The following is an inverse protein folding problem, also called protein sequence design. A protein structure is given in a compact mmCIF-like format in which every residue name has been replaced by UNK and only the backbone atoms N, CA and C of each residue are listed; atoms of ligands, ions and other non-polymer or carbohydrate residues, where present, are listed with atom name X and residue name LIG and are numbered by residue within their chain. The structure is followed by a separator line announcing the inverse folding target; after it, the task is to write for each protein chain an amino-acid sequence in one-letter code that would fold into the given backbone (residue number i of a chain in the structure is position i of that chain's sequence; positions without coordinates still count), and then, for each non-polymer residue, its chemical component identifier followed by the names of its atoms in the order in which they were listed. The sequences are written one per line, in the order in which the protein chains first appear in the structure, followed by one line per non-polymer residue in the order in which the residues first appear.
data_IF_656721037941
#
_entry.id   IF_656721037941
#
_cell.length_a   1.000
_cell.length_b   1.000
_cell.length_c   1.000
_cell.angle_alpha   90.00
_cell.angle_beta   90.00
_cell.angle_gamma   90.00
#
_symmetry.space_group_name_H-M   'P 1'
#
loop_
_entity.id
_entity.type
_entity.pdbx_description
1 polymer ?
#
# COMPACT_ATOMS: atom_id res chain seq x y z
N UNK A 1 -16.36 -18.82 -22.06
CA UNK A 1 -17.19 -19.27 -21.38
C UNK A 1 -18.33 -18.18 -21.77
N UNK A 2 -19.81 -18.32 -22.49
CA UNK A 2 -20.53 -17.02 -22.92
C UNK A 2 -21.06 -16.30 -21.33
N UNK A 3 -20.49 -15.32 -21.03
CA UNK A 3 -20.76 -14.62 -19.47
C UNK A 3 -22.23 -14.51 -19.96
N UNK A 4 -23.05 -14.23 -21.06
CA UNK A 4 -24.85 -14.28 -21.36
C UNK A 4 -25.62 -14.55 -20.38
N UNK A 5 -25.28 -15.43 -19.48
CA UNK A 5 -25.67 -16.40 -18.51
C UNK A 5 -26.18 -15.89 -17.36
N UNK A 6 -25.00 -14.52 -17.21
CA UNK A 6 -24.96 -14.03 -15.35
C UNK A 6 -26.69 -13.70 -15.39
N UNK A 7 -27.70 -14.16 -14.91
CA UNK A 7 -28.54 -13.16 -14.46
C UNK A 7 -28.28 -12.30 -13.10
N UNK A 8 -28.73 -10.94 -13.24
CA UNK A 8 -28.79 -10.07 -12.04
C UNK A 8 -29.54 -11.02 -11.09
N UNK A 9 -28.46 -10.84 -9.65
CA UNK A 9 -28.96 -12.19 -8.96
C UNK A 9 -30.47 -11.51 -8.31
N UNK A 10 -31.33 -11.97 -8.14
CA UNK A 10 -32.65 -11.35 -7.88
C UNK A 10 -33.04 -11.19 -6.29
N UNK A 11 -32.23 -11.92 -5.58
CA UNK A 11 -32.30 -11.77 -4.46
C UNK A 11 -31.13 -10.69 -4.01
N UNK A 12 -31.62 -9.78 -3.22
CA UNK A 12 -30.73 -8.54 -2.34
C UNK A 12 -30.03 -9.12 -1.18
N UNK A 13 -29.24 -8.92 -0.78
CA UNK A 13 -28.37 -8.72 0.25
C UNK A 13 -28.78 -8.23 0.95
N UNK A 14 -29.58 -6.45 1.25
CA UNK A 14 -29.74 -5.62 1.77
C UNK A 14 -28.24 -4.93 2.78
N UNK A 15 -27.75 -4.87 1.68
CA UNK A 15 -26.46 -4.23 2.70
C UNK A 15 -26.34 -2.42 1.84
N UNK A 16 -27.34 -1.55 2.32
CA UNK A 16 -27.99 -0.51 2.70
C UNK A 16 -26.60 0.85 3.23
N UNK A 17 -25.77 1.26 2.61
CA UNK A 17 -25.06 1.80 2.92
C UNK A 17 -25.26 3.37 3.79
N UNK A 18 -24.67 3.67 5.26
CA UNK A 18 -25.21 4.11 6.39
C UNK A 18 -24.39 5.19 6.41
N UNK A 19 -23.24 5.80 5.67
CA UNK A 19 -22.64 6.74 5.10
C UNK A 19 -22.61 7.28 4.17
N UNK A 20 -22.89 8.98 4.24
CA UNK A 20 -22.60 9.67 2.60
C UNK A 20 -21.97 9.59 2.09
N UNK A 21 -21.58 8.99 1.20
CA UNK A 21 -20.61 9.33 -0.05
C UNK A 21 -19.95 10.60 -0.92
N UNK A 22 -19.06 10.85 -0.75
CA UNK A 22 -18.11 12.02 -1.16
C UNK A 22 -18.39 12.18 -2.88
N UNK A 23 -18.73 13.22 -3.55
CA UNK A 23 -19.03 13.24 -4.91
C UNK A 23 -18.15 12.41 -5.91
N UNK A 24 -17.10 12.88 -5.53
CA UNK A 24 -16.09 11.72 -6.69
C UNK A 24 -15.90 10.52 -6.16
N UNK A 25 -17.07 9.88 -4.76
CA UNK A 25 -16.98 8.30 -4.66
C UNK A 25 -18.03 7.75 -4.93
N UNK A 26 -19.28 8.82 -5.08
CA UNK A 26 -20.64 8.75 -5.87
C UNK A 26 -20.17 8.99 -7.66
N UNK A 27 -19.57 9.70 -8.23
CA UNK A 27 -18.93 9.48 -9.67
C UNK A 27 -18.50 7.69 -10.08
N UNK A 28 -16.96 7.65 -9.13
CA UNK A 28 -16.35 6.23 -8.86
C UNK A 28 -17.33 4.77 -8.86
N UNK A 29 -18.12 5.36 -7.78
CA UNK A 29 -18.92 3.88 -8.01
C UNK A 29 -20.23 3.49 -9.48
N UNK A 30 -20.59 4.99 -9.77
CA UNK A 30 -21.53 4.60 -11.56
C UNK A 30 -20.41 4.73 -12.16
N UNK A 31 -19.43 4.94 -12.33
CA UNK A 31 -18.05 4.17 -13.58
C UNK A 31 -18.03 2.73 -13.32
N UNK A 32 -18.10 2.45 -12.24
CA UNK A 32 -17.59 1.24 -11.86
C UNK A 32 -18.56 -0.22 -11.97
N UNK A 33 -19.78 0.61 -12.15
CA UNK A 33 -20.99 -0.12 -11.96
C UNK A 33 -21.17 -0.70 -13.52
N UNK A 34 -21.54 0.33 -14.42
CA UNK A 34 -21.71 1.04 -15.78
C UNK A 34 -20.49 -0.28 -16.11
N UNK A 35 -18.84 0.10 -16.07
CA UNK A 35 -18.20 -0.78 -16.88
C UNK A 35 -17.91 -2.12 -15.91
N UNK A 36 -18.38 -2.62 -15.25
CA UNK A 36 -18.67 -4.22 -14.62
C UNK A 36 -17.48 -4.90 -14.34
N UNK A 37 -16.32 -4.01 -14.76
CA UNK A 37 -14.79 -4.37 -14.47
C UNK A 37 -14.15 -3.39 -14.73
N UNK A 38 -13.18 -2.84 -13.23
CA UNK A 38 -12.36 -1.86 -13.05
C UNK A 38 -11.53 -1.77 -11.77
N UNK A 39 -10.66 -0.70 -12.17
CA UNK A 39 -9.18 -0.82 -11.76
C UNK A 39 -9.35 0.18 -10.48
N UNK A 40 -9.66 0.52 -9.30
CA UNK A 40 -9.77 2.03 -8.10
C UNK A 40 -8.13 2.35 -7.93
N UNK A 41 -7.93 3.13 -8.60
CA UNK A 41 -6.56 3.64 -8.75
C UNK A 41 -6.03 4.87 -8.04
N UNK A 42 -6.40 5.24 -6.79
CA UNK A 42 -6.39 6.24 -5.74
C UNK A 42 -5.36 6.02 -4.69
N UNK A 43 -4.99 7.31 -4.10
CA UNK A 43 -3.83 7.24 -3.30
C UNK A 43 -4.60 7.06 -1.75
N UNK A 44 -3.77 6.50 -1.01
CA UNK A 44 -3.76 5.90 0.12
C UNK A 44 -4.53 7.42 0.95
N UNK A 45 -5.75 6.47 1.73
CA UNK A 45 -6.61 7.70 1.89
C UNK A 45 -7.68 8.33 1.88
N UNK A 46 -7.88 8.37 0.09
CA UNK A 46 -8.72 8.73 -0.50
C UNK A 46 -10.08 7.47 -0.26
N UNK A 47 -10.22 6.86 0.52
CA UNK A 47 -11.54 6.16 0.85
C UNK A 47 -11.94 5.07 -0.30
N UNK A 48 -10.99 4.22 -0.70
CA UNK A 48 -11.37 3.40 -1.47
C UNK A 48 -11.72 2.27 -0.98
N UNK A 49 -11.99 1.76 0.48
CA UNK A 49 -12.45 0.59 0.81
C UNK A 49 -14.25 1.59 1.13
N UNK A 50 -14.36 2.49 1.17
CA UNK A 50 -15.74 3.79 1.54
C UNK A 50 -16.19 3.35 0.22
N UNK A 51 -15.58 3.36 -0.71
CA UNK A 51 -15.73 3.07 -2.45
C UNK A 51 -16.51 2.58 -3.10
N UNK A 52 -16.26 1.13 -2.61
CA UNK A 52 -16.29 -0.31 -2.93
C UNK A 52 -17.09 -0.43 -2.07
N UNK A 53 -16.91 -0.24 -0.70
CA UNK A 53 -18.28 -0.66 -0.34
C UNK A 53 -20.10 0.23 -0.78
N UNK A 54 -19.91 1.00 -1.04
CA UNK A 54 -20.67 2.31 -2.53
C UNK A 54 -21.10 1.28 -3.18
N UNK A 55 -19.90 0.64 -3.92
CA UNK A 55 -19.96 -0.33 -5.19
C UNK A 55 -21.12 -1.48 -4.64
N UNK A 56 -20.75 -2.20 -3.71
CA UNK A 56 -21.09 -3.12 -3.22
C UNK A 56 -22.52 -3.19 -2.79
N UNK A 57 -22.82 -1.62 -2.27
CA UNK A 57 -24.17 -1.92 -1.62
C UNK A 57 -25.04 -1.12 -2.96
N UNK A 58 -24.88 -0.41 -4.05
CA UNK A 58 -25.42 -0.34 -5.27
C UNK A 58 -25.70 -1.55 -6.05
N UNK A 59 -24.81 -2.43 -5.83
CA UNK A 59 -25.15 -3.69 -6.35
C UNK A 59 -26.46 -5.18 -5.84
N UNK A 60 -25.83 -4.53 -4.57
CA UNK A 60 -26.64 -5.51 -3.57
C UNK A 60 -26.99 -6.91 -3.87
N UNK A 61 -25.17 -7.90 -3.87
CA UNK A 61 -25.54 -8.87 -4.12
C UNK A 61 -24.58 -9.97 -4.02
N UNK A 62 -24.61 -11.14 -3.57
CA UNK A 62 -23.50 -12.15 -2.75
C UNK A 62 -21.95 -11.28 -3.63
N UNK A 63 -21.54 -10.78 -2.22
CA UNK A 63 -19.87 -10.50 -2.55
C UNK A 63 -18.90 -10.94 -2.02
N UNK A 64 -17.95 -11.44 -2.71
CA UNK A 64 -16.42 -12.22 -2.73
C UNK A 64 -15.32 -10.52 -2.08
N UNK A 65 -15.13 -10.63 -1.15
CA UNK A 65 -13.59 -9.58 -0.89
C UNK A 65 -12.36 -10.63 -0.76
N UNK A 66 -11.63 -10.29 -1.68
CA UNK A 66 -9.84 -10.89 -1.73
C UNK A 66 -8.96 -10.08 -0.98
N UNK A 67 -8.40 -10.69 0.16
CA UNK A 67 -7.98 -9.40 0.70
C UNK A 67 -6.15 -10.53 1.10
N UNK A 68 -4.76 -9.71 0.67
CA UNK A 68 -3.57 -10.39 0.47
C UNK A 68 -3.17 -11.29 2.16
N UNK A 69 -3.80 -10.50 3.37
CA UNK A 69 -3.62 -11.10 4.44
C UNK A 69 -4.73 -10.84 5.64
N UNK A 70 -4.92 -11.75 6.74
CA UNK A 70 -5.33 -12.08 7.86
C UNK A 70 -6.19 -10.87 8.36
N UNK A 71 -4.86 -10.04 8.81
CA UNK A 71 -5.45 -8.93 9.80
C UNK A 71 -6.28 -8.02 8.48
N UNK A 72 -6.11 -7.66 7.11
CA UNK A 72 -7.00 -7.26 6.24
C UNK A 72 -8.79 -7.46 6.80
N UNK A 73 -8.49 -9.02 6.92
CA UNK A 73 -9.83 -9.69 7.13
C UNK A 73 -10.69 -9.09 7.96
N UNK A 74 -9.92 -8.45 9.22
CA UNK A 74 -10.62 -8.07 10.76
C UNK A 74 -10.93 -6.81 10.45
N UNK A 75 -10.24 -6.31 9.62
CA UNK A 75 -10.07 -4.12 9.47
C UNK A 75 -12.06 -4.45 8.15
N UNK A 76 -11.36 -4.78 7.07
CA UNK A 76 -12.79 -5.56 6.38
C UNK A 76 -14.54 -5.30 7.12
N UNK A 77 -14.28 -6.20 7.90
CA UNK A 77 -15.57 -6.91 8.91
C UNK A 77 -15.88 -5.80 9.85
N UNK A 78 -14.76 -4.79 10.34
CA UNK A 78 -15.23 -3.55 10.71
C UNK A 78 -16.00 -2.42 10.09
N UNK A 79 -15.32 -2.19 8.75
CA UNK A 79 -15.36 -1.12 8.04
C UNK A 79 -16.73 -1.57 7.58
N UNK A 80 -17.43 -2.49 6.90
CA UNK A 80 -18.44 -3.34 6.77
C UNK A 80 -19.58 -3.18 7.65
N UNK A 81 -19.53 -3.58 8.64
CA UNK A 81 -20.50 -3.22 10.24
C UNK A 81 -20.31 -1.46 10.10
N UNK A 82 -19.42 -0.87 10.07
CA UNK A 82 -19.46 0.63 10.28
C UNK A 82 -20.21 1.18 9.45
N UNK A 83 -20.37 0.86 8.58
CA UNK A 83 -20.86 1.64 7.07
C UNK A 83 -22.08 1.30 6.46
N UNK A 84 -22.72 0.10 6.62
CA UNK A 84 -23.63 -0.67 5.89
C UNK A 84 -24.93 -1.36 7.58
N UNK A 85 -25.82 -1.50 6.64
CA UNK A 85 -26.88 -2.29 7.53
C UNK A 85 -26.59 -3.62 7.47
N UNK A 86 -25.51 -4.12 7.24
CA UNK A 86 -25.11 -6.03 7.19
C UNK A 86 -25.13 -6.59 8.81
N UNK A 87 -25.12 -7.38 8.95
CA UNK A 87 -25.39 -8.16 9.87
C UNK A 87 -23.66 -8.90 10.54
N UNK A 88 -23.26 -9.32 11.58
CA UNK A 88 -22.17 -10.34 11.82
C UNK A 88 -22.56 -11.95 10.92
N UNK A 89 -23.62 -12.03 11.14
CA UNK A 89 -24.18 -13.46 10.30
C UNK A 89 -24.46 -13.66 8.64
N UNK A 90 -24.27 -12.64 8.12
CA UNK A 90 -24.40 -12.00 6.81
C UNK A 90 -23.07 -12.31 6.24
N UNK A 91 -21.62 -11.70 7.10
CA UNK A 91 -20.50 -11.21 6.93
C UNK A 91 -19.26 -12.91 7.02
N UNK A 92 -19.36 -14.02 6.07
CA UNK A 92 -18.62 -14.87 6.26
C UNK A 92 -16.84 -14.53 6.10
N UNK A 93 -16.51 -15.37 7.32
CA UNK A 93 -15.08 -15.42 6.91
C UNK A 93 -14.14 -16.74 6.61
N UNK A 94 -12.98 -16.71 5.50
CA UNK A 94 -12.87 -17.78 5.04
C UNK A 94 -11.06 -17.50 4.99
N UNK A 95 -10.28 -17.72 6.16
CA UNK A 95 -8.99 -17.70 6.99
C UNK A 95 -8.21 -18.68 7.53
N UNK A 96 -7.49 -18.91 7.95
CA UNK A 96 -6.82 -19.96 8.43
C UNK A 96 -7.60 -21.16 9.25
N UNK A 97 -8.12 -20.79 10.27
CA UNK A 97 -9.31 -22.29 11.08
C UNK A 97 -10.35 -22.58 10.30
N UNK A 98 -11.03 -20.52 10.49
CA UNK A 98 -12.26 -19.74 10.41
C UNK A 98 -12.61 -20.77 8.71
N UNK A 99 -13.82 -21.16 8.71
CA UNK A 99 -14.27 -21.65 7.58
C UNK A 99 -15.63 -20.98 7.23
N UNK A 100 -15.88 -19.96 7.19
CA UNK A 100 -17.62 -19.86 7.12
C UNK A 100 -17.56 -19.11 5.98
N UNK A 101 -18.96 -19.59 5.33
CA UNK A 101 -19.70 -18.00 4.04
C UNK A 101 -20.75 -17.42 4.45
N UNK A 102 -20.77 -16.41 3.68
CA UNK A 102 -22.01 -15.58 4.19
C UNK A 102 -22.42 -14.98 2.60
N UNK A 103 -23.39 -14.23 2.67
CA UNK A 103 -23.99 -13.41 1.65
C UNK A 103 -22.53 -12.45 1.05
N UNK A 104 -21.70 -12.12 1.74
CA UNK A 104 -20.53 -11.23 2.13
C UNK A 104 -19.59 -12.68 2.43
N UNK A 105 -18.67 -12.41 1.73
CA UNK A 105 -17.40 -13.61 2.05
C UNK A 105 -16.49 -12.59 2.01
N UNK A 106 -15.29 -12.40 3.45
CA UNK A 106 -14.14 -12.16 3.44
C UNK A 106 -12.85 -13.46 3.43
N UNK A 107 -12.30 -13.47 2.40
CA UNK A 107 -11.23 -14.40 2.04
C UNK A 107 -9.94 -14.07 2.21
N UNK A 108 -8.67 -14.75 2.31
CA UNK A 108 -7.32 -14.37 1.64
C UNK A 108 -6.92 -15.28 0.29
N UNK A 109 -6.56 -14.02 -0.56
CA UNK A 109 -6.32 -14.79 -2.11
C UNK A 109 -5.41 -16.18 -1.54
N UNK A 110 -4.90 -16.62 -1.06
CA UNK A 110 -3.99 -18.03 -0.93
C UNK A 110 -5.49 -18.95 -0.83
N UNK A 111 -6.40 -18.51 0.24
CA UNK A 111 -7.29 -19.43 0.56
C UNK A 111 -8.09 -19.89 -1.14
N UNK A 112 -8.78 -18.57 -1.31
CA UNK A 112 -9.63 -18.72 -2.37
C UNK A 112 -8.61 -19.70 -3.84
N UNK A 113 -6.94 -18.72 -3.79
CA UNK A 113 -6.77 -19.63 -4.58
C UNK A 113 -6.18 -20.97 -4.77
N UNK A 114 -5.74 -21.45 -3.60
CA UNK A 114 -5.66 -22.99 -3.43
C UNK A 114 -7.24 -24.19 -3.81
N UNK A 115 -8.15 -23.51 -2.81
CA UNK A 115 -9.95 -24.12 -2.89
C UNK A 115 -10.70 -23.54 -3.93
N UNK A 116 -9.99 -22.79 -5.24
CA UNK A 116 -11.13 -22.39 -5.93
C UNK A 116 -12.47 -22.96 -6.34
N UNK A 117 -12.28 -24.26 -6.29
CA UNK A 117 -13.47 -25.00 -6.47
C UNK A 117 -14.57 -24.76 -5.43
N UNK A 118 -14.25 -24.53 -4.35
CA UNK A 118 -15.01 -23.76 -3.13
C UNK A 118 -15.24 -22.62 -3.43
N UNK A 119 -14.85 -21.74 -3.93
CA UNK A 119 -15.25 -20.21 -4.32
C UNK A 119 -16.07 -20.02 -6.16
N UNK A 120 -16.33 -21.36 -6.65
CA UNK A 120 -17.02 -21.21 -7.63
C UNK A 120 -18.26 -21.07 -6.98
N UNK A 121 -18.38 -20.07 -6.57
CA UNK A 121 -20.26 -19.38 -6.64
C UNK A 121 -20.42 -18.21 -8.09
N UNK A 122 -21.71 -18.31 -7.88
CA UNK A 122 -22.17 -16.88 -8.77
C UNK A 122 -22.27 -15.75 -7.32
N UNK A 123 -21.04 -14.97 -8.27
CA UNK A 123 -20.63 -13.66 -7.24
C UNK A 123 -21.15 -12.41 -7.68
N UNK A 124 -22.21 -11.66 -7.28
CA UNK A 124 -22.13 -10.42 -8.04
C UNK A 124 -21.44 -9.75 -8.48
N UNK A 125 -20.57 -9.34 -7.08
CA UNK A 125 -19.22 -8.36 -6.76
C UNK A 125 -18.36 -9.48 -6.18
N UNK A 126 -16.80 -9.02 -7.10
CA UNK A 126 -15.66 -9.82 -6.92
C UNK A 126 -14.41 -8.51 -6.19
N UNK A 127 -14.64 -8.15 -5.35
CA UNK A 127 -13.18 -6.86 -4.70
C UNK A 127 -11.85 -7.48 -4.47
N UNK A 128 -11.18 -7.42 -5.23
CA UNK A 128 -10.04 -7.63 -4.65
C UNK A 128 -9.04 -6.50 -4.11
N UNK A 129 -8.22 -6.32 -2.97
CA UNK A 129 -7.79 -5.57 -2.23
C UNK A 129 -6.39 -5.93 -2.95
N UNK A 130 -5.40 -4.41 -2.39
CA UNK A 130 -4.38 -4.97 -2.68
C UNK A 130 -3.83 -5.39 -3.74
N UNK A 131 -4.39 -5.58 -5.11
CA UNK A 131 -3.85 -6.46 -6.12
C UNK A 131 -2.33 -6.36 -6.67
N UNK A 132 -1.85 -5.50 -5.89
CA UNK A 132 -0.38 -4.85 -6.56
C UNK A 132 0.36 -5.89 -5.64
N UNK A 133 -0.17 -5.78 -4.57
CA UNK A 133 0.74 -7.56 -3.59
C UNK A 133 0.90 -8.84 -4.21
N UNK A 134 -0.16 -9.21 -4.67
CA UNK A 134 -0.30 -10.36 -4.98
C UNK A 134 0.41 -11.35 -6.12
N UNK A 135 1.21 -12.46 -5.79
CA UNK A 135 1.76 -12.59 -7.10
C UNK A 135 1.20 -13.59 -7.62
N UNK A 136 1.65 -13.14 -9.28
CA UNK A 136 0.71 -13.48 -10.75
C UNK A 136 0.12 -14.78 -10.70
N UNK A 137 0.49 -15.79 -10.13
CA UNK A 137 -0.21 -17.10 -10.52
C UNK A 137 -1.29 -17.56 -9.39
N UNK A 138 -1.16 -16.98 -8.26
CA UNK A 138 -1.90 -16.81 -7.44
C UNK A 138 -3.48 -15.81 -7.84
N UNK A 139 -2.77 -14.37 -7.94
CA UNK A 139 -3.66 -13.59 -8.63
C UNK A 139 -4.35 -14.32 -9.73
N UNK A 140 -3.69 -15.03 -11.00
CA UNK A 140 -4.50 -15.61 -12.05
C UNK A 140 -5.53 -16.60 -11.51
N UNK A 141 -5.55 -17.15 -10.85
CA UNK A 141 -6.16 -18.36 -9.64
C UNK A 141 -7.60 -17.44 -9.86
N UNK A 142 -7.08 -16.57 -8.32
CA UNK A 142 -8.54 -16.12 -8.24
C UNK A 142 -9.20 -15.29 -9.22
N UNK A 143 -8.55 -14.25 -10.02
CA UNK A 143 -9.05 -13.81 -11.31
C UNK A 143 -10.03 -14.37 -12.18
N UNK A 144 -10.21 -15.79 -12.39
CA UNK A 144 -10.68 -17.01 -13.04
C UNK A 144 -11.88 -17.34 -12.26
N UNK A 145 -11.75 -16.77 -11.00
CA UNK A 145 -13.52 -16.90 -10.30
C UNK A 145 -14.32 -16.35 -11.37
N UNK A 146 -15.62 -16.74 -11.38
CA UNK A 146 -16.53 -16.10 -11.95
C UNK A 146 -17.52 -15.03 -11.62
N UNK A 147 -17.99 -14.20 -11.92
CA UNK A 147 -18.63 -13.25 -11.26
C UNK A 147 -19.22 -12.10 -12.23
N UNK A 148 -20.40 -11.17 -11.82
CA UNK A 148 -21.29 -10.43 -12.71
C UNK A 148 -20.04 -8.95 -12.72
N UNK A 149 -19.80 -8.87 -11.72
CA UNK A 149 -19.04 -7.49 -11.75
C UNK A 149 -17.00 -7.18 -10.59
N UNK A 150 -16.69 -7.07 -11.44
CA UNK A 150 -15.42 -7.20 -10.33
C UNK A 150 -14.87 -5.52 -10.27
N UNK A 151 -14.09 -5.84 -9.50
CA UNK A 151 -13.27 -4.72 -8.89
C UNK A 151 -12.14 -4.59 -8.19
N UNK A 152 -10.61 -4.31 -8.38
CA UNK A 152 -9.41 -3.74 -8.56
C UNK A 152 -9.50 -2.48 -7.28
N UNK A 153 -9.04 -2.80 -6.33
CA UNK A 153 -8.35 -1.92 -5.54
C UNK A 153 -6.96 -1.71 -5.92
N UNK A 154 -6.15 -0.76 -6.01
CA UNK A 154 -4.61 -0.39 -5.76
C UNK A 154 -4.01 0.98 -5.89
N UNK A 155 -3.33 1.00 -4.60
CA UNK A 155 -2.57 2.57 -4.75
C UNK A 155 -1.64 2.77 -6.05
N UNK A 156 -2.21 3.12 -6.89
CA UNK A 156 -1.80 3.57 -8.27
C UNK A 156 -0.89 2.88 -9.07
N UNK A 157 -1.04 2.34 -10.01
CA UNK A 157 -0.25 1.94 -10.88
C UNK A 157 0.52 3.24 -11.88
N UNK A 158 1.54 2.71 -11.78
CA UNK A 158 2.37 2.74 -12.81
C UNK A 158 2.64 2.40 -13.90
N UNK A 159 1.95 2.61 -15.41
CA UNK A 159 1.59 2.06 -16.43
C UNK A 159 2.75 0.79 -17.34
N UNK A 160 4.02 0.92 -16.59
CA UNK A 160 5.19 0.60 -17.11
C UNK A 160 6.12 -0.76 -16.79
N UNK A 161 5.25 -1.46 -15.59
CA UNK A 161 5.45 -3.20 -14.94
C UNK A 161 4.61 -3.95 -15.52
N UNK A 162 5.22 -5.30 -15.92
CA UNK A 162 4.84 -6.30 -16.66
C UNK A 162 3.20 -6.88 -16.12
N UNK A 163 3.90 -6.60 -14.77
CA UNK A 163 2.78 -7.29 -13.62
C UNK A 163 1.30 -6.40 -13.80
N UNK A 164 1.22 -4.96 -13.73
CA UNK A 164 0.52 -4.33 -14.14
C UNK A 164 -0.61 -4.11 -15.01
N UNK A 165 0.08 -4.42 -16.33
CA UNK A 165 -0.55 -4.77 -17.54
C UNK A 165 -1.56 -5.80 -17.13
N UNK A 166 -0.84 -7.34 -16.91
CA UNK A 166 -1.83 -7.55 -16.07
C UNK A 166 -3.11 -8.05 -15.01
N UNK A 167 -2.91 -6.75 -14.20
CA UNK A 167 -4.34 -6.52 -13.38
C UNK A 167 -5.21 -5.72 -14.17
N UNK A 168 -4.38 -4.94 -15.47
CA UNK A 168 -5.81 -4.47 -16.17
C UNK A 168 -5.95 -5.74 -16.85
N UNK A 169 -5.81 -6.22 -17.01
CA UNK A 169 -6.52 -7.40 -18.50
C UNK A 169 -7.16 -8.59 -17.69
N UNK A 170 -7.12 -8.69 -16.23
CA UNK A 170 -7.67 -9.25 -15.56
C UNK A 170 -8.91 -9.46 -14.90
N UNK A 171 -8.48 -7.61 -14.55
CA UNK A 171 -9.61 -6.98 -14.08
C UNK A 171 -10.42 -6.31 -14.81
N UNK A 172 -9.89 -5.44 -15.36
CA UNK A 172 -10.22 -4.24 -16.04
C UNK A 172 -9.91 -3.10 -16.17
N UNK A 173 -10.62 -2.43 -16.77
CA UNK A 173 -9.83 -1.11 -17.34
C UNK A 173 -9.72 0.21 -15.51
N UNK A 174 -8.76 1.12 -15.47
CA UNK A 174 -8.53 2.75 -14.64
C UNK A 174 -10.10 3.19 -14.67
N UNK A 175 -9.99 3.50 -13.28
CA UNK A 175 -10.53 4.02 -12.93
C UNK A 175 -10.36 5.16 -12.10
N UNK A 176 -10.27 6.28 -12.20
CA UNK A 176 -9.79 7.47 -10.85
C UNK A 176 -8.64 7.92 -11.50
N UNK A 177 -7.62 8.44 -10.83
CA UNK A 177 -6.16 8.98 -11.06
C UNK A 177 -5.88 10.32 -11.64
N UNK A 178 -7.27 10.88 -11.43
CA UNK A 178 -6.71 12.76 -11.26
C UNK A 178 -6.67 13.16 -10.01
N UNK A 179 -5.35 12.95 -9.17
CA UNK A 179 -4.66 12.76 -7.94
C UNK A 179 -4.95 14.53 -7.67
N UNK A 180 -4.75 15.37 -8.67
CA UNK A 180 -5.08 16.66 -8.44
C UNK A 180 -6.32 17.38 -7.86
N UNK A 181 -7.12 16.96 -8.31
CA UNK A 181 -8.71 16.71 -7.69
C UNK A 181 -8.59 16.17 -5.93
N UNK A 182 -8.02 15.24 -5.39
CA UNK A 182 -7.86 14.68 -4.66
C UNK A 182 -7.14 16.35 -3.54
N UNK A 183 -6.57 16.17 -4.11
CA UNK A 183 -5.58 17.50 -3.84
C UNK A 183 -6.02 18.66 -3.35
N UNK A 184 -6.76 19.12 -4.65
CA UNK A 184 -7.56 20.80 -4.66
C UNK A 184 -8.85 20.98 -3.78
N UNK A 185 -9.47 19.35 -3.36
CA UNK A 185 -10.50 19.26 -2.09
C UNK A 185 -10.29 18.95 -0.55
N UNK A 186 -8.85 18.95 -0.32
CA UNK A 186 -8.35 18.67 0.86
C UNK A 186 -8.87 17.25 1.42
N UNK A 187 -9.13 16.13 0.41
CA UNK A 187 -9.39 15.04 0.94
C UNK A 187 -8.20 14.01 1.40
N UNK A 188 -7.30 14.65 0.86
CA UNK A 188 -5.87 14.06 0.84
C UNK A 188 -4.70 14.74 1.30
N UNK A 189 -4.16 15.31 2.68
CA UNK A 189 -3.09 16.28 2.57
C UNK A 189 -2.08 15.84 1.86
N UNK A 190 -0.97 16.94 1.10
CA UNK A 190 -0.25 16.62 0.43
C UNK A 190 0.86 16.10 1.27
N UNK A 191 1.79 15.26 1.40
CA UNK A 191 2.63 15.03 1.75
C UNK A 191 4.09 16.25 1.31
N UNK A 192 5.05 16.86 1.67
CA UNK A 192 6.58 17.41 2.22
C UNK A 192 7.18 16.29 1.34
N UNK A 193 7.43 16.09 0.46
CA UNK A 193 8.54 15.23 -0.01
C UNK A 193 9.78 16.09 -0.19
N UNK A 194 11.00 15.79 0.58
CA UNK A 194 12.21 16.47 0.43
C UNK A 194 13.48 15.85 -0.05
N UNK A 195 13.66 15.52 -1.05
CA UNK A 195 14.76 14.86 -1.40
C UNK A 195 16.54 15.62 -1.34
N UNK A 196 17.10 14.81 -0.22
CA UNK A 196 18.51 15.09 -0.17
C UNK A 196 19.63 14.34 -1.02
N UNK A 197 20.30 14.78 -1.81
CA UNK A 197 21.63 14.18 -2.31
C UNK A 197 22.28 13.97 -1.74
N UNK A 198 23.34 13.17 -1.71
CA UNK A 198 24.26 12.66 -0.77
C UNK A 198 25.85 12.65 -1.84
N UNK A 199 27.10 13.30 -1.56
CA UNK A 199 27.92 12.83 -2.25
C UNK A 199 28.46 11.67 -1.46
N UNK A 200 29.50 11.10 -2.78
CA UNK A 200 30.05 9.72 -1.64
C UNK A 200 30.68 10.28 -1.28
N UNK A 201 30.91 9.29 0.18
CA UNK A 201 32.01 10.03 1.21
C UNK A 201 33.62 10.03 0.78
N UNK A 202 33.82 9.00 -0.08
CA UNK A 202 35.19 9.30 -0.84
C UNK A 202 35.33 8.58 -2.08
N UNK A 203 35.96 8.75 -3.16
CA UNK A 203 36.56 8.23 -4.09
C UNK A 203 36.84 6.49 -4.50
N UNK A 204 36.69 5.77 -2.77
CA UNK A 204 36.83 4.56 -2.96
C UNK A 204 35.70 4.02 -2.88
N UNK A 205 34.65 4.66 -2.32
CA UNK A 205 33.32 3.99 -2.58
C UNK A 205 32.86 4.20 -4.19
N UNK A 206 32.89 5.32 -3.98
CA UNK A 206 32.46 5.78 -5.95
C UNK A 206 32.90 4.76 -6.94
N UNK A 207 34.37 4.06 -6.48
CA UNK A 207 35.07 3.25 -7.70
C UNK A 207 34.62 2.27 -7.35
N UNK A 208 34.43 1.69 -6.48
CA UNK A 208 33.37 -0.14 -5.59
C UNK A 208 32.09 0.35 -6.58
N UNK A 209 31.54 1.23 -6.48
CA UNK A 209 30.36 1.51 -7.28
C UNK A 209 30.54 1.50 -8.69
N UNK A 210 31.15 1.93 -9.01
CA UNK A 210 31.71 2.08 -10.39
C UNK A 210 31.91 0.44 -10.87
N UNK A 211 32.69 -0.27 -10.34
CA UNK A 211 33.20 -1.41 -10.60
C UNK A 211 32.34 -2.75 -10.25
N UNK A 212 31.15 -2.39 -9.67
CA UNK A 212 29.95 -2.86 -9.32
C UNK A 212 28.89 -3.15 -10.54
N UNK A 213 28.42 -4.30 -10.66
CA UNK A 213 26.90 -4.94 -11.51
C UNK A 213 25.64 -5.34 -10.55
N UNK A 214 24.77 -4.94 -11.74
CA UNK A 214 23.10 -5.22 -11.42
C UNK A 214 23.09 -4.75 -9.91
N UNK A 215 22.65 -5.49 -9.27
CA UNK A 215 21.74 -5.44 -7.80
C UNK A 215 23.28 -4.84 -6.90
N UNK A 216 24.31 -5.30 -7.23
CA UNK A 216 25.70 -5.14 -6.40
C UNK A 216 25.56 -3.03 -6.10
N UNK A 217 25.04 -2.52 -7.36
CA UNK A 217 25.69 -1.16 -7.45
C UNK A 217 25.01 -0.74 -6.47
N UNK A 218 23.71 -1.10 -5.94
CA UNK A 218 22.13 -0.69 -5.08
C UNK A 218 22.97 -0.52 -3.58
N UNK A 219 23.41 -2.26 -3.04
CA UNK A 219 23.82 -2.34 -1.89
C UNK A 219 24.60 -1.25 -1.66
N UNK A 220 26.18 -0.92 -2.44
CA UNK A 220 26.91 -0.07 -2.41
C UNK A 220 26.85 1.47 -2.10
N UNK A 221 25.48 1.71 -3.33
CA UNK A 221 24.86 3.23 -2.92
C UNK A 221 24.55 3.32 -1.69
N UNK A 222 23.55 2.36 -1.50
CA UNK A 222 22.72 2.64 -0.26
C UNK A 222 23.43 2.65 1.33
N UNK A 223 24.69 1.74 1.24
CA UNK A 223 25.32 1.67 2.20
C UNK A 223 26.73 3.08 1.88
N UNK A 224 26.05 3.57 1.17
CA UNK A 224 27.25 5.02 1.15
C UNK A 224 27.30 5.53 2.47
N UNK A 225 28.25 5.94 3.15
CA UNK A 225 28.56 6.40 4.98
C UNK A 225 28.12 7.17 4.85
N UNK A 226 28.24 8.51 3.81
CA UNK A 226 27.71 9.91 3.91
C UNK A 226 26.74 10.31 4.38
N UNK A 227 25.24 8.86 4.16
CA UNK A 227 24.23 8.68 4.29
C UNK A 227 24.18 9.60 5.70
N UNK A 228 24.37 8.61 6.67
CA UNK A 228 24.84 8.78 7.97
C UNK A 228 24.84 10.10 8.94
N UNK A 229 25.63 10.93 8.74
CA UNK A 229 25.59 12.75 8.72
C UNK A 229 24.48 13.48 8.55
N UNK A 230 23.79 12.98 6.80
CA UNK A 230 22.50 13.69 6.65
C UNK A 230 21.57 13.09 7.43
N UNK A 231 21.57 11.56 7.65
CA UNK A 231 20.16 10.92 8.69
C UNK A 231 20.25 11.87 10.30
N UNK A 232 21.54 11.94 10.92
CA UNK A 232 21.70 12.14 11.96
C UNK A 232 21.28 13.80 11.94
N UNK A 233 21.84 14.41 10.53
CA UNK A 233 21.01 16.13 10.99
C UNK A 233 19.26 16.08 10.75
N UNK A 234 19.00 15.10 10.35
CA UNK A 234 17.45 15.01 9.60
C UNK A 234 16.77 14.57 10.88
N UNK A 235 17.29 13.96 11.94
CA UNK A 235 17.21 13.35 13.30
C UNK A 235 17.59 14.67 13.99
N UNK A 236 18.17 15.44 14.39
CA UNK A 236 18.41 16.65 14.93
C UNK A 236 17.25 17.67 14.06
N UNK A 237 16.80 17.50 13.67
CA UNK A 237 16.14 18.45 12.96
C UNK A 237 14.62 18.21 13.41
N UNK A 238 14.28 16.89 13.75
CA UNK A 238 12.83 16.46 13.98
C UNK A 238 12.93 15.94 15.48
N UNK A 239 14.13 16.69 16.41
CA UNK A 239 14.14 16.08 17.66
C UNK A 239 12.34 16.55 18.13
N UNK A 240 12.17 14.75 19.24
CA UNK A 240 10.81 14.97 19.34
C UNK A 240 9.47 14.19 18.82
N UNK A 241 10.23 14.71 17.69
CA UNK A 241 8.92 14.02 16.56
C UNK A 241 8.71 12.57 16.15
N UNK A 242 7.68 11.88 16.16
CA UNK A 242 7.53 10.17 15.91
C UNK A 242 8.27 10.26 14.56
N UNK A 243 9.20 9.27 14.25
CA UNK A 243 10.43 9.39 13.10
C UNK A 243 10.23 7.86 13.07
N UNK A 244 10.24 7.47 11.68
CA UNK A 244 10.41 6.21 10.90
C UNK A 244 11.70 6.31 10.11
N UNK A 245 12.57 5.42 10.31
CA UNK A 245 13.73 5.30 8.86
C UNK A 245 13.70 3.96 8.33
N UNK A 246 13.48 4.00 7.35
CA UNK A 246 13.12 3.03 5.98
C UNK A 246 14.56 2.33 5.86
N UNK A 247 14.99 1.07 5.76
CA UNK A 247 16.03 0.97 4.84
C UNK A 247 15.95 -0.43 4.10
N UNK A 248 16.10 -0.99 2.68
CA UNK A 248 15.68 -1.45 1.99
C UNK A 248 16.92 -2.63 2.41
N UNK A 249 18.16 -2.54 3.10
CA UNK A 249 18.79 -3.91 3.47
C UNK A 249 19.33 -4.02 4.85
N UNK A 250 19.25 -5.22 5.44
CA UNK A 250 19.49 -5.32 6.73
C UNK A 250 20.97 -4.85 7.44
N UNK A 251 22.09 -5.64 6.53
CA UNK A 251 23.59 -4.25 7.35
C UNK A 251 23.10 -2.97 7.12
N UNK A 252 22.50 -2.34 6.51
CA UNK A 252 22.15 -0.64 6.77
C UNK A 252 21.48 -0.40 7.90
N UNK A 253 20.06 -1.32 7.92
CA UNK A 253 19.36 -1.07 8.88
C UNK A 253 20.16 -1.00 10.84
N UNK A 254 21.26 -1.97 10.64
CA UNK A 254 21.96 -2.82 11.46
C UNK A 254 23.12 -1.63 12.22
N UNK A 255 23.62 -1.33 10.75
CA UNK A 255 24.67 -0.18 10.80
C UNK A 255 23.80 1.20 11.65
N UNK A 256 22.90 1.32 11.01
CA UNK A 256 22.27 2.72 11.46
C UNK A 256 21.17 2.79 12.92
N UNK A 257 21.22 1.49 13.54
CA UNK A 257 20.48 0.81 14.79
C UNK A 257 21.92 1.31 15.87
N UNK A 258 23.08 0.88 15.57
CA UNK A 258 24.46 0.57 16.01
C UNK A 258 24.59 2.49 16.23
N UNK A 259 24.44 2.97 15.04
CA UNK A 259 25.22 4.41 15.21
C UNK A 259 24.33 4.95 16.10
N UNK A 260 23.15 5.05 15.84
CA UNK A 260 22.44 6.35 16.39
C UNK A 260 21.76 5.49 17.75
N UNK A 261 21.56 3.96 18.31
CA UNK A 261 21.48 3.65 19.20
C UNK A 261 19.65 2.94 19.30
N UNK A 262 19.24 2.86 18.55
CA UNK A 262 17.82 2.62 17.84
C UNK A 262 17.29 1.52 17.26
N UNK A 263 16.17 1.30 18.00
CA UNK A 263 15.42 -0.05 17.96
C UNK A 263 15.45 -0.57 16.31
N UNK A 264 15.75 -1.60 15.43
CA UNK A 264 15.92 -2.17 14.40
C UNK A 264 14.92 -3.28 14.35
N UNK A 265 13.84 -3.27 13.54
CA UNK A 265 12.87 -3.93 13.44
C UNK A 265 12.82 -4.90 12.04
N UNK A 266 13.40 -5.85 11.65
CA UNK A 266 13.23 -6.59 10.26
C UNK A 266 12.72 -7.55 11.16
N UNK A 267 12.59 -8.70 9.53
CA UNK A 267 11.95 -10.07 9.25
C UNK A 267 12.12 -11.01 10.33
N UNK A 268 13.32 -10.63 10.74
CA UNK A 268 14.35 -12.11 11.91
C UNK A 268 13.69 -11.70 12.93
N UNK A 269 13.37 -10.23 13.28
CA UNK A 269 12.67 -9.90 14.58
C UNK A 269 11.58 -10.20 15.37
N UNK A 270 11.76 -10.80 16.26
CA UNK A 270 10.41 -11.98 17.10
C UNK A 270 9.35 -11.18 17.04
N UNK A 271 8.14 -11.57 16.59
CA UNK A 271 7.00 -11.11 16.81
C UNK A 271 6.79 -10.84 18.04
N UNK A 272 6.87 -11.43 19.55
CA UNK A 272 6.96 -10.68 20.54
C UNK A 272 7.24 -9.03 20.44
N UNK A 273 8.88 -8.94 20.28
CA UNK A 273 9.76 -7.48 20.75
C UNK A 273 8.69 -7.72 19.26
N UNK A 274 8.41 -7.14 18.36
CA UNK A 274 7.83 -6.44 17.29
C UNK A 274 6.64 -5.84 18.01
N UNK A 275 5.99 -6.56 18.32
CA UNK A 275 4.83 -5.60 18.74
C UNK A 275 5.21 -4.41 20.27
N UNK A 276 6.35 -4.97 20.86
CA UNK A 276 6.48 -4.22 21.84
C UNK A 276 7.20 -3.37 21.45
N UNK A 277 7.88 -3.00 20.38
CA UNK A 277 8.54 -1.64 20.23
C UNK A 277 7.43 -0.96 19.30
N UNK A 278 6.46 -1.54 18.57
CA UNK A 278 5.20 -0.59 18.17
C UNK A 278 4.72 -0.01 18.79
N UNK A 279 4.06 -1.06 20.12
CA UNK A 279 3.13 0.08 21.43
C UNK A 279 3.96 0.59 21.54
N UNK A 280 5.69 0.66 22.40
CA UNK A 280 6.46 1.35 22.83
C UNK A 280 6.66 2.93 21.98
N UNK A 281 6.41 2.56 20.74
CA UNK A 281 6.65 3.87 19.46
C UNK A 281 4.98 4.30 19.57
N UNK A 282 3.85 3.90 19.68
CA UNK A 282 2.70 4.11 19.57
C UNK A 282 2.01 5.33 20.97
N UNK A 283 2.64 4.45 22.42
CA UNK A 283 2.91 5.58 23.07
C UNK A 283 3.93 6.28 23.89
N UNK A 284 4.88 6.46 23.02
CA UNK A 284 5.53 8.02 22.73
C UNK A 284 6.69 7.66 23.84
N UNK A 285 7.38 6.33 24.02
CA UNK A 285 8.02 5.68 25.17
C UNK A 285 9.60 5.42 24.27
N UNK A 286 9.55 5.44 22.33
CA UNK A 286 10.42 5.47 22.06
C UNK A 286 9.55 6.52 20.57
N UNK A 287 11.04 7.62 19.90
CA UNK A 287 10.20 8.38 19.16
C UNK A 287 10.82 7.92 17.90
N UNK A 288 12.17 7.38 17.74
CA UNK A 288 12.17 6.94 16.61
C UNK A 288 12.59 5.24 16.51
N UNK A 289 12.34 4.57 15.31
CA UNK A 289 12.86 3.37 14.94
C UNK A 289 13.24 3.26 13.72
N UNK A 290 14.15 2.14 13.02
CA UNK A 290 14.28 1.64 12.24
C UNK A 290 13.72 0.51 11.49
N UNK A 291 13.03 0.83 10.20
CA UNK A 291 12.35 -0.43 9.36
C UNK A 291 12.69 -0.84 8.31
N UNK A 292 13.04 -2.25 7.95
CA UNK A 292 13.68 -2.69 7.04
C UNK A 292 12.29 -3.07 6.27
N UNK A 293 12.34 -3.75 4.94
CA UNK A 293 11.33 -4.42 4.38
C UNK A 293 10.52 -5.26 4.21
N UNK A 294 10.75 -5.78 5.76
CA UNK A 294 9.87 -5.74 6.67
C UNK A 294 8.58 -5.85 6.51
N UNK A 295 8.42 -4.51 6.59
CA UNK A 295 6.82 -3.18 6.47
C UNK A 295 6.06 -3.37 4.82
N UNK A 296 6.53 -4.53 3.59
CA UNK A 296 6.19 -4.22 2.15
C UNK A 296 5.09 -5.24 2.69
N UNK A 297 5.34 -6.44 3.56
CA UNK A 297 3.82 -7.20 3.57
C UNK A 297 3.43 -7.41 5.08
N UNK A 298 2.33 -6.54 5.48
CA UNK A 298 1.48 -6.78 5.86
C UNK A 298 1.25 -6.65 7.79
N UNK A 299 2.46 -5.59 7.46
CA UNK A 299 2.64 -4.99 9.23
C UNK A 299 1.68 -3.40 9.23
N UNK A 300 0.91 -3.80 10.50
CA UNK A 300 0.63 -2.17 10.70
C UNK A 300 1.26 -1.55 11.35
N UNK A 301 1.76 -0.46 11.07
CA UNK A 301 2.76 0.57 11.03
C UNK A 301 2.77 1.52 11.98
N UNK A 302 2.98 2.05 13.30
CA UNK A 302 2.14 2.87 13.78
C UNK A 302 2.62 4.40 13.20
N UNK A 303 1.35 5.39 13.58
CA UNK A 303 1.87 6.85 12.86
C UNK A 303 2.59 7.55 13.22
N UNK A 304 3.11 7.98 12.38
CA UNK A 304 4.29 9.17 12.44
C UNK A 304 4.36 10.41 11.64
N UNK A 305 5.32 11.69 12.03
CA UNK A 305 5.16 12.58 11.86
C UNK A 305 6.12 12.78 10.84
N UNK A 306 7.51 12.05 11.10
CA UNK A 306 8.69 12.25 9.75
C UNK A 306 8.96 10.34 9.47
N UNK A 307 9.16 10.52 8.16
CA UNK A 307 9.37 9.33 7.33
C UNK A 307 11.09 9.94 6.84
N UNK A 308 12.26 9.09 7.23
CA UNK A 308 13.03 8.80 6.41
C UNK A 308 13.53 7.42 5.82
N UNK A 309 13.67 8.13 4.29
CA UNK A 309 13.79 6.73 3.46
C UNK A 309 15.59 6.86 3.12
N UNK A 310 15.88 6.18 3.97
CA UNK A 310 17.85 5.66 3.37
C UNK A 310 18.10 4.84 2.57
N UNK A 311 17.39 4.34 2.25
CA UNK A 311 17.78 3.69 0.74
C UNK A 311 16.81 3.08 0.00
N UNK A 312 17.04 2.92 -1.45
CA UNK A 312 15.37 2.59 -2.28
C UNK A 312 15.74 1.91 -3.39
N UNK A 313 15.25 0.99 -3.93
CA UNK A 313 15.60 -0.10 -4.86
C UNK A 313 13.71 0.30 -5.74
N UNK A 314 13.44 0.39 -6.62
CA UNK A 314 11.98 0.44 -7.11
C UNK A 314 11.41 -0.75 -7.34
N UNK A 315 10.25 -0.71 -7.14
CA UNK A 315 8.76 -2.04 -6.81
C UNK A 315 8.34 -2.20 -5.25
N UNK A 316 8.70 -2.02 -4.46
CA UNK A 316 8.38 -2.47 -2.97
C UNK A 316 8.17 -0.78 -2.62
N UNK A 317 9.03 0.15 -2.44
CA UNK A 317 8.14 1.20 -1.83
C UNK A 317 7.34 2.20 -2.44
N UNK A 318 6.81 1.98 -3.71
CA UNK A 318 4.96 2.59 -4.12
C UNK A 318 4.41 1.94 -2.65
N UNK A 319 4.62 0.73 -2.16
CA UNK A 319 4.08 -0.15 -0.80
C UNK A 319 4.47 1.47 0.15
N UNK A 320 6.03 1.39 0.49
CA UNK A 320 6.13 1.81 1.66
C UNK A 320 5.84 3.55 1.67
N UNK A 321 6.07 3.70 0.29
CA UNK A 321 5.00 5.76 0.31
C UNK A 321 3.90 5.63 0.41
N UNK A 322 3.52 4.48 0.02
CA UNK A 322 2.10 4.99 0.17
C UNK A 322 1.20 4.39 1.64
N UNK A 323 2.36 3.06 2.12
CA UNK A 323 1.78 2.57 3.65
C UNK A 323 2.53 3.69 4.91
N UNK A 324 3.77 4.96 4.38
CA UNK A 324 3.99 5.82 5.06
C UNK A 324 3.15 6.50 4.66
N UNK A 325 2.34 7.11 3.48
CA UNK A 325 0.83 7.20 3.53
C UNK A 325 -0.12 7.36 4.28
N UNK A 326 -0.28 5.85 4.94
CA UNK A 326 -1.27 4.93 5.89
C UNK A 326 -0.65 6.08 7.23
N UNK A 327 0.52 5.40 7.88
CA UNK A 327 1.26 5.89 8.66
C UNK A 327 1.36 7.38 9.20
N UNK A 328 1.44 8.15 8.18
CA UNK A 328 1.62 9.70 7.89
C UNK A 328 0.07 10.22 8.10
N UNK A 329 -0.17 10.31 9.38
CA UNK A 329 -1.47 10.91 9.71
C UNK A 329 -2.60 10.96 9.21
N UNK A 330 -3.76 11.09 8.95
CA UNK A 330 -4.97 11.43 8.58
C UNK A 330 -5.51 12.80 8.69
N UNK A 331 -4.69 13.32 9.42
CA UNK A 331 -4.74 15.17 9.96
C UNK A 331 -3.42 15.96 10.38
N UNK A 332 -2.44 16.00 9.55
CA UNK A 332 -1.06 16.43 9.17
C UNK A 332 -0.41 16.58 8.33
N UNK A 333 0.48 17.98 8.34
CA UNK A 333 1.94 17.60 7.50
C UNK A 333 2.68 16.90 8.10
N UNK A 334 2.85 15.56 7.37
CA UNK A 334 4.09 14.48 7.39
C UNK A 334 4.95 14.86 6.87
N UNK A 335 6.27 15.28 7.24
CA UNK A 335 7.39 15.15 6.27
C UNK A 335 8.22 14.14 6.10
N UNK A 336 8.67 14.03 4.32
CA UNK A 336 8.98 12.73 3.92
C UNK A 336 10.58 12.95 3.41
N UNK A 337 11.43 12.24 4.08
CA UNK A 337 13.17 12.45 3.32
C UNK A 337 13.35 11.37 2.40
N UNK A 338 13.70 11.65 1.36
CA UNK A 338 14.66 10.77 0.47
C UNK A 338 15.87 11.15 0.23
N UNK A 339 16.77 10.12 1.28
CA UNK A 339 18.51 10.41 1.25
C UNK A 339 18.93 9.06 0.19
N UNK A 340 19.50 9.74 -0.86
CA UNK A 340 19.50 9.04 -2.18
C UNK A 340 21.41 10.08 -2.32
N UNK A 341 22.11 8.74 -3.36
CA UNK A 341 23.66 9.10 -3.02
C UNK A 341 23.90 9.67 -4.68
N UNK A 342 24.15 10.68 -5.02
CA UNK A 342 24.33 10.83 -6.05
C UNK A 342 25.25 10.53 -7.09
N UNK A 343 24.85 10.44 -8.62
CA UNK A 343 25.65 9.60 -9.65
C UNK A 343 25.58 7.97 -8.80
N UNK A 344 24.53 7.85 -9.09
CA UNK A 344 24.23 6.38 -8.45
C UNK A 344 22.55 5.71 -9.03
N UNK A 345 22.88 4.38 -8.89
CA UNK A 345 21.04 4.55 -9.37
C UNK A 345 20.05 4.79 -8.09
N UNK A 346 20.30 5.22 -7.28
CA UNK A 346 19.38 5.87 -6.75
C UNK A 346 18.78 6.87 -7.04
N UNK A 347 19.65 8.24 -7.06
CA UNK A 347 19.44 9.05 -8.12
C UNK A 347 18.72 8.96 -8.89
N UNK A 348 19.05 8.23 -9.98
CA UNK A 348 18.03 7.91 -11.27
C UNK A 348 16.38 7.69 -10.61
N UNK A 349 16.24 6.45 -9.52
CA UNK A 349 15.76 6.60 -9.00
C UNK A 349 14.22 7.78 -8.47
N UNK A 350 15.09 8.60 -7.77
CA UNK A 350 14.70 9.68 -7.22
C UNK A 350 14.46 10.67 -7.98
N UNK A 351 14.91 10.97 -9.55
CA UNK A 351 14.30 11.51 -10.61
C UNK A 351 13.02 10.76 -10.87
N UNK A 352 13.38 9.81 -11.31
CA UNK A 352 11.67 8.77 -11.87
C UNK A 352 10.58 9.34 -11.26
N UNK A 353 10.39 9.25 -9.86
CA UNK A 353 9.75 9.57 -8.76
C UNK A 353 9.11 11.03 -8.77
N UNK A 354 10.44 11.83 -9.00
CA UNK A 354 9.64 13.59 -9.01
C UNK A 354 8.69 13.52 -9.91
N UNK A 355 9.29 13.14 -11.22
CA UNK A 355 8.75 13.79 -12.34
C UNK A 355 6.95 12.48 -12.14
N UNK A 356 7.29 11.63 -11.81
CA UNK A 356 5.94 11.10 -11.12
C UNK A 356 4.38 11.42 -10.08
N UNK A 357 5.44 12.37 -9.09
CA UNK A 357 5.01 12.78 -8.26
C UNK A 357 4.54 14.40 -8.51
N UNK A 358 5.05 15.43 -9.26
CA UNK A 358 4.65 16.45 -10.77
C UNK A 358 3.93 15.78 -10.99
N UNK A 359 3.68 14.77 -12.16
CA UNK A 359 2.53 14.72 -12.69
C UNK A 359 1.62 14.56 -12.17
N UNK A 360 1.03 14.51 -11.04
CA UNK A 360 0.23 14.43 -9.92
C UNK A 360 -0.30 15.69 -9.31
N UNK A 361 0.56 16.02 -9.39
CA UNK A 361 0.11 17.45 -8.39
C UNK A 361 0.85 17.46 -7.01
N UNK A 362 1.48 16.82 -7.03
CA UNK A 362 2.51 16.51 -5.21
C UNK A 362 3.37 17.97 -5.31
N UNK A 363 3.98 18.51 -4.82
CA UNK A 363 5.17 19.52 -4.46
C UNK A 363 6.22 18.86 -3.89
N UNK A 364 7.27 18.97 -4.66
CA UNK A 364 8.71 18.30 -4.55
C UNK A 364 9.88 19.04 -4.17
N UNK A 365 10.58 19.13 -3.29
CA UNK A 365 11.21 19.96 -3.32
C UNK A 365 12.52 19.05 -3.48
N UNK A 366 14.09 19.76 -4.24
CA UNK A 366 15.17 18.55 -4.22
C UNK A 366 16.19 19.99 -3.67
N UNK A 367 16.99 19.48 -2.63
CA UNK A 367 18.10 20.12 -2.55
C UNK A 367 19.13 19.14 -2.43
N UNK A 368 19.86 19.34 -3.06
CA UNK A 368 21.43 19.43 -3.16
C UNK A 368 22.87 19.68 -2.29
#
# INVERSE_FOLDING_TARGET
QDNSKFREVDEKIGADLTVDLRDYQKEYVERAYEKKAAVLANPAGSGKTVTSIGLMSKIDAPTLILVPQRSLVGQWKRELLDKTTLTEDQIGEYHGDEKRMGDITLATYHMAGEKTSLFRKEWGLIIFDEVHHIPSKLFRKTASLQSTRRIGLSASPVREDSKEREIFALIGQEIGGDWARFFKQEYVLKPDVNIKLVEWESDFYRNKYNEASGFKKSIIASKNPAKIPKIESLLEQHEGDKTIIFCDWIEQGEKLAEEFDLPFISGETDFDDREDYFEKFRNDEIKTIIVSRIGDEGLDLPDAEVGIIASGQGGSRRQATQRAGRVMRPFGDAQVYIVATKGSNEEDFVKRQVEHLKEKGVPVKVEE
#
